data_IF_447321401449
#
_entry.id   IF_447321401449
#
_cell.length_a   1.000
_cell.length_b   1.000
_cell.length_c   1.000
_cell.angle_alpha   90.00
_cell.angle_beta   90.00
_cell.angle_gamma   90.00
#
_symmetry.space_group_name_H-M   'P 1'
#
loop_
_entity.id
_entity.type
_entity.pdbx_description
1 polymer ?
#
# COMPACT_ATOMS: atom_id res chain seq x y z
N UNK A 1 18.11 -36.71 -22.57
CA UNK A 1 17.81 -36.65 -21.22
C UNK A 1 17.10 -36.49 -20.81
N UNK A 2 18.31 -34.67 -20.44
CA UNK A 2 17.58 -33.17 -20.13
C UNK A 2 16.48 -33.12 -19.97
N UNK A 3 15.57 -32.97 -21.01
CA UNK A 3 14.41 -32.16 -21.78
C UNK A 3 13.03 -33.38 -20.66
N UNK A 4 13.36 -34.57 -20.33
CA UNK A 4 12.57 -34.86 -19.85
C UNK A 4 12.24 -34.74 -18.24
N UNK A 5 13.93 -34.74 -17.81
CA UNK A 5 13.50 -34.36 -16.47
C UNK A 5 12.79 -32.60 -16.14
N UNK A 6 13.12 -31.80 -16.91
CA UNK A 6 12.81 -30.44 -16.72
C UNK A 6 11.56 -30.45 -17.04
N UNK A 7 10.97 -31.26 -18.25
CA UNK A 7 9.36 -31.44 -17.68
C UNK A 7 8.78 -31.71 -16.47
N UNK A 8 8.91 -32.77 -16.10
CA UNK A 8 8.56 -33.48 -14.79
C UNK A 8 8.79 -32.69 -13.84
N UNK A 9 10.04 -31.65 -13.44
CA UNK A 9 9.98 -30.75 -12.48
C UNK A 9 9.14 -29.54 -12.77
N UNK A 10 8.89 -29.26 -13.91
CA UNK A 10 7.98 -28.19 -14.28
C UNK A 10 6.71 -28.64 -14.19
N UNK A 11 6.18 -29.59 -14.43
CA UNK A 11 4.48 -30.86 -13.82
C UNK A 11 4.91 -30.49 -12.07
N UNK A 12 5.38 -31.18 -11.52
CA UNK A 12 5.35 -30.73 -9.76
C UNK A 12 5.49 -29.19 -9.26
N UNK A 13 6.06 -28.19 -10.42
CA UNK A 13 6.17 -26.99 -9.61
C UNK A 13 4.88 -26.48 -10.02
N UNK A 14 4.03 -26.59 -11.04
CA UNK A 14 2.60 -26.10 -11.59
C UNK A 14 1.76 -26.80 -10.83
N UNK A 15 1.67 -28.08 -10.50
CA UNK A 15 0.86 -28.76 -9.47
C UNK A 15 1.05 -28.38 -8.18
N UNK A 16 2.32 -27.67 -7.31
CA UNK A 16 2.19 -27.41 -6.28
C UNK A 16 1.56 -26.10 -6.64
N UNK A 17 1.97 -25.38 -7.47
CA UNK A 17 1.39 -24.04 -7.47
C UNK A 17 -0.43 -23.69 -7.55
N UNK A 18 -0.72 -24.97 -8.06
CA UNK A 18 -2.24 -25.12 -8.23
C UNK A 18 -2.69 -25.22 -6.88
N UNK A 19 -2.01 -26.26 -6.32
CA UNK A 19 -2.42 -26.33 -4.63
C UNK A 19 -3.04 -25.33 -3.79
N UNK A 20 -1.67 -24.86 -4.18
CA UNK A 20 -1.37 -22.93 -3.11
C UNK A 20 -2.33 -22.63 -3.67
N UNK A 21 -2.27 -22.20 -4.98
CA UNK A 21 -3.62 -21.16 -5.51
C UNK A 21 -4.84 -21.90 -5.00
N UNK A 22 -5.23 -23.28 -4.77
CA UNK A 22 -6.18 -23.24 -4.57
C UNK A 22 -6.66 -23.02 -2.84
N UNK A 23 -5.67 -23.12 -2.22
CA UNK A 23 -5.65 -23.00 -0.96
C UNK A 23 -5.81 -21.70 -0.50
N UNK A 24 -5.14 -20.35 -0.93
CA UNK A 24 -5.39 -19.29 -0.93
C UNK A 24 -6.33 -18.26 -1.83
N UNK A 25 -7.10 -19.04 -2.74
CA UNK A 25 -7.90 -18.44 -2.28
C UNK A 25 -9.35 -19.06 -2.10
N UNK A 26 -9.45 -20.69 -1.33
CA UNK A 26 -10.80 -21.23 -0.67
C UNK A 26 -11.18 -19.29 0.08
N UNK A 27 -10.55 -19.54 1.00
CA UNK A 27 -11.64 -18.54 1.99
C UNK A 27 -12.19 -17.19 1.41
N UNK A 28 -11.50 -16.74 0.09
CA UNK A 28 -11.77 -15.77 -0.53
C UNK A 28 -13.62 -15.88 -0.97
N UNK A 29 -13.45 -17.20 -1.43
CA UNK A 29 -14.85 -17.71 -2.26
C UNK A 29 -15.51 -18.24 -0.89
N UNK A 30 -15.43 -18.76 0.06
CA UNK A 30 -16.22 -18.79 0.86
C UNK A 30 -16.73 -17.46 1.77
N UNK A 31 -16.33 -16.32 1.90
CA UNK A 31 -16.41 -15.17 2.09
C UNK A 31 -17.45 -14.81 1.08
N UNK A 32 -17.15 -15.13 -0.17
CA UNK A 32 -18.12 -14.47 -1.15
C UNK A 32 -19.41 -15.41 -1.17
N UNK A 33 -19.48 -16.92 -1.64
CA UNK A 33 -20.54 -17.68 -1.24
C UNK A 33 -21.63 -17.36 0.05
N UNK A 34 -20.87 -17.22 1.40
CA UNK A 34 -21.57 -16.62 2.71
C UNK A 34 -22.27 -15.52 2.61
N UNK A 35 -21.54 -14.58 1.91
CA UNK A 35 -22.29 -13.13 1.55
C UNK A 35 -23.86 -13.25 1.09
N UNK A 36 -23.96 -14.11 -0.08
CA UNK A 36 -25.20 -14.25 -0.50
C UNK A 36 -26.03 -15.73 -0.25
N UNK A 37 -25.78 -16.12 0.43
CA UNK A 37 -26.56 -17.05 1.70
C UNK A 37 -27.79 -16.37 2.43
N UNK A 38 -28.54 -17.21 2.19
CA UNK A 38 -30.05 -16.41 2.55
C UNK A 38 -30.30 -16.53 4.31
N UNK A 39 -31.11 -15.81 4.71
CA UNK A 39 -31.37 -16.02 5.91
C UNK A 39 -31.35 -17.09 6.68
N UNK A 40 -30.78 -17.50 7.99
CA UNK A 40 -31.06 -18.38 8.86
C UNK A 40 -29.88 -19.78 8.15
N UNK A 41 -29.65 -19.53 6.90
CA UNK A 41 -28.24 -20.92 6.45
C UNK A 41 -27.36 -20.87 7.03
N UNK A 42 -26.54 -19.84 7.61
CA UNK A 42 -25.34 -19.63 8.41
C UNK A 42 -25.15 -20.18 9.65
N UNK A 43 -26.43 -20.38 10.18
CA UNK A 43 -26.65 -20.66 11.79
C UNK A 43 -26.86 -22.22 11.54
N UNK A 44 -27.96 -22.47 10.66
CA UNK A 44 -28.50 -23.24 10.51
C UNK A 44 -27.80 -24.84 9.67
N UNK A 45 -26.75 -24.15 8.35
CA UNK A 45 -25.68 -25.11 8.04
C UNK A 45 -24.18 -24.61 7.56
N UNK A 46 -23.94 -24.25 8.74
CA UNK A 46 -22.16 -23.51 8.61
C UNK A 46 -21.35 -24.03 7.79
N UNK A 47 -21.76 -24.77 7.49
CA UNK A 47 -20.31 -25.90 6.53
C UNK A 47 -20.21 -25.43 4.95
N UNK A 48 -22.05 -25.86 4.85
CA UNK A 48 -22.45 -25.78 3.44
C UNK A 48 -21.76 -25.05 2.71
N UNK A 49 -21.06 -25.45 1.43
CA UNK A 49 -20.14 -24.66 0.92
C UNK A 49 -21.24 -23.44 -0.22
N UNK A 50 -21.94 -24.50 -0.98
CA UNK A 50 -23.21 -23.15 -1.98
C UNK A 50 -24.20 -23.04 -1.35
N UNK A 51 -24.73 -21.82 -1.29
CA UNK A 51 -25.90 -21.42 -1.08
C UNK A 51 -27.28 -22.47 -1.55
N UNK A 52 -28.09 -22.30 -0.77
CA UNK A 52 -29.62 -22.92 -0.73
C UNK A 52 -30.42 -22.14 -1.67
N UNK A 53 -30.52 -20.39 -1.05
CA UNK A 53 -31.05 -19.87 -1.34
C UNK A 53 -30.21 -18.76 -1.39
N UNK A 54 -30.00 -17.72 -2.52
CA UNK A 54 -29.45 -16.66 -2.98
C UNK A 54 -30.05 -14.98 -2.93
N UNK A 55 -29.79 -14.33 -2.09
CA UNK A 55 -30.29 -12.83 -0.98
C UNK A 55 -28.75 -11.82 -1.46
N UNK A 56 -29.10 -10.67 -1.92
CA UNK A 56 -28.36 -9.52 -1.63
C UNK A 56 -28.80 -8.64 -0.30
N UNK A 57 -29.78 -9.15 0.28
CA UNK A 57 -30.69 -8.62 1.72
C UNK A 57 -29.73 -7.81 2.50
N UNK A 58 -28.35 -8.64 2.78
CA UNK A 58 -27.53 -8.38 3.68
C UNK A 58 -26.78 -7.03 2.96
N UNK A 59 -26.43 -7.16 1.58
CA UNK A 59 -25.50 -5.58 0.99
C UNK A 59 -26.28 -4.73 1.11
N UNK A 60 -27.87 -4.85 0.88
CA UNK A 60 -28.80 -3.90 1.31
C UNK A 60 -28.67 -3.09 2.51
N UNK A 61 -29.18 -4.17 3.42
CA UNK A 61 -29.11 -3.60 4.87
C UNK A 61 -27.62 -2.92 4.92
N UNK A 62 -26.70 -3.35 4.31
CA UNK A 62 -25.21 -2.76 5.00
C UNK A 62 -25.21 -1.21 4.56
N UNK A 63 -25.66 -1.16 3.29
CA UNK A 63 -25.19 0.05 2.44
C UNK A 63 -26.82 1.34 2.90
N UNK A 64 -27.61 0.45 2.92
CA UNK A 64 -28.81 1.38 2.80
C UNK A 64 -28.86 1.99 4.30
N UNK A 65 -29.24 0.52 5.45
CA UNK A 65 -29.68 0.93 6.34
C UNK A 65 -28.36 1.06 7.22
N UNK A 66 -27.51 0.39 7.28
CA UNK A 66 -26.30 1.07 8.60
C UNK A 66 -25.63 2.39 8.16
N UNK A 67 -25.77 2.71 6.97
CA UNK A 67 -24.75 3.96 6.55
C UNK A 67 -23.56 3.65 6.05
N UNK A 68 -23.31 2.14 5.61
CA UNK A 68 -21.88 2.14 5.28
C UNK A 68 -21.07 2.68 4.23
N UNK A 69 -21.79 3.15 3.60
CA UNK A 69 -21.60 4.12 2.03
C UNK A 69 -20.20 4.80 3.23
N UNK A 70 -21.11 5.84 3.90
CA UNK A 70 -20.46 6.75 4.34
C UNK A 70 -18.97 6.63 4.95
N UNK A 71 -18.37 5.34 5.73
CA UNK A 71 -17.63 5.12 6.35
C UNK A 71 -16.81 4.88 5.21
N UNK A 72 -17.14 4.28 3.90
CA UNK A 72 -16.18 3.98 3.05
C UNK A 72 -15.63 5.68 2.35
N UNK A 73 -16.92 6.39 2.29
CA UNK A 73 -16.37 7.73 1.62
C UNK A 73 -15.14 8.65 2.91
N UNK A 74 -15.69 8.38 3.70
CA UNK A 74 -14.24 8.52 4.84
C UNK A 74 -13.01 8.12 5.23
N UNK A 75 -13.31 6.58 4.74
CA UNK A 75 -12.43 6.15 4.43
C UNK A 75 -11.52 6.18 3.36
N UNK A 76 -12.12 6.51 2.60
CA UNK A 76 -10.96 6.66 1.15
C UNK A 76 -10.42 8.11 1.08
N UNK A 77 -11.39 9.16 1.78
CA UNK A 77 -10.81 10.47 1.70
C UNK A 77 -9.72 10.49 2.69
N UNK A 78 -9.98 10.16 3.58
CA UNK A 78 -8.50 10.15 4.64
C UNK A 78 -7.10 9.33 4.13
N UNK A 79 -7.81 8.24 3.43
CA UNK A 79 -6.33 7.49 2.81
C UNK A 79 -6.15 8.40 1.55
N UNK A 80 -6.93 8.92 0.98
CA UNK A 80 -6.57 9.53 -1.17
C UNK A 80 -5.71 10.66 -0.12
N UNK A 81 -6.10 11.48 1.12
CA UNK A 81 -5.18 12.31 1.89
C UNK A 81 -3.89 12.35 2.01
N UNK A 82 -3.94 11.09 2.79
CA UNK A 82 -2.68 10.60 3.24
C UNK A 82 -1.50 10.34 2.28
N UNK A 83 -2.25 9.48 1.57
CA UNK A 83 -1.25 9.38 -0.10
C UNK A 83 -0.88 10.39 -0.64
N UNK A 84 -1.21 11.80 -0.98
CA UNK A 84 -1.21 12.46 -1.70
C UNK A 84 -0.05 13.40 -0.93
N UNK A 85 -0.19 13.45 0.41
CA UNK A 85 1.01 14.28 1.36
C UNK A 85 2.31 13.36 1.37
N UNK A 86 2.26 12.23 1.47
CA UNK A 86 3.33 10.88 1.68
C UNK A 86 4.22 10.68 0.34
N UNK A 87 3.17 10.26 -0.76
CA UNK A 87 3.80 10.61 -1.81
C UNK A 87 4.60 12.02 -2.23
N UNK A 88 4.27 13.20 -2.14
CA UNK A 88 4.87 14.62 -2.21
C UNK A 88 6.21 14.88 -1.47
N UNK A 89 5.80 14.45 -0.44
CA UNK A 89 6.75 14.05 1.09
C UNK A 89 7.85 13.09 0.44
N UNK A 90 7.84 12.42 0.01
CA UNK A 90 8.29 11.07 0.28
C UNK A 90 9.40 10.85 -1.16
N UNK A 91 8.82 11.91 -2.17
CA UNK A 91 9.09 12.26 -3.67
C UNK A 91 10.41 13.15 -3.40
N UNK A 92 9.95 14.23 -2.59
CA UNK A 92 11.59 15.01 -2.59
C UNK A 92 12.11 14.81 -1.36
N UNK A 93 12.18 14.45 -0.28
CA UNK A 93 13.17 13.64 0.54
C UNK A 93 13.85 12.46 0.16
N UNK A 94 13.45 11.62 -0.86
CA UNK A 94 13.93 10.47 -1.41
C UNK A 94 14.88 10.67 -2.93
N UNK A 95 14.85 12.01 -3.36
CA UNK A 95 15.27 12.76 -4.70
C UNK A 95 16.48 13.35 -3.82
N UNK A 96 16.05 14.28 -2.46
CA UNK A 96 17.05 15.02 -1.79
C UNK A 96 18.31 13.83 -1.32
N UNK A 97 18.04 12.60 -0.93
CA UNK A 97 18.71 11.68 -0.28
C UNK A 97 19.25 11.54 -1.48
N UNK A 98 19.13 10.92 -2.61
CA UNK A 98 20.06 10.87 -3.77
C UNK A 98 20.66 11.33 -4.24
N UNK A 99 20.53 12.44 -4.12
CA UNK A 99 21.36 13.61 -5.11
C UNK A 99 21.93 14.76 -4.45
N UNK A 100 21.20 14.78 -3.03
CA UNK A 100 22.52 16.00 -2.54
C UNK A 100 22.97 15.19 -1.28
N UNK A 101 22.46 14.14 -0.92
CA UNK A 101 23.37 13.48 0.48
C UNK A 101 23.48 12.40 0.42
N UNK A 102 24.61 11.77 -0.50
CA UNK A 102 24.29 9.93 -1.27
C UNK A 102 24.96 9.28 -0.04
N UNK A 103 26.36 9.88 0.27
CA UNK A 103 26.51 8.87 2.14
C UNK A 103 25.70 9.31 3.13
N UNK A 104 24.90 10.33 3.76
CA UNK A 104 24.27 10.14 4.64
C UNK A 104 22.95 9.70 4.06
N UNK A 105 22.41 9.47 3.47
CA UNK A 105 21.09 8.82 2.48
C UNK A 105 21.33 7.20 2.57
N UNK A 106 22.45 7.04 2.67
CA UNK A 106 22.23 5.31 3.13
C UNK A 106 22.11 4.97 4.24
N UNK A 107 22.83 5.72 5.68
CA UNK A 107 22.60 5.72 6.48
C UNK A 107 20.83 5.90 6.82
N UNK A 108 20.42 7.18 6.43
CA UNK A 108 19.11 7.27 6.50
C UNK A 108 18.05 6.64 5.80
N UNK A 109 18.51 6.10 5.26
CA UNK A 109 17.24 4.97 4.74
C UNK A 109 17.36 3.68 4.97
N UNK A 110 18.91 2.99 5.62
CA UNK A 110 18.63 2.23 6.89
C UNK A 110 18.07 2.79 8.47
N UNK A 111 18.10 3.71 8.65
CA UNK A 111 17.66 4.43 10.12
C UNK A 111 15.54 4.08 9.27
N UNK A 112 15.28 4.55 8.23
CA UNK A 112 13.65 4.42 7.94
C UNK A 112 13.21 2.97 7.50
N UNK A 113 13.75 2.36 7.43
CA UNK A 113 13.97 0.68 6.86
C UNK A 113 13.48 0.27 8.97
N UNK A 114 14.48 0.55 9.40
CA UNK A 114 14.55 -0.14 11.01
C UNK A 114 12.93 0.72 11.93
N UNK A 115 12.83 2.15 11.34
CA UNK A 115 11.33 2.31 12.06
C UNK A 115 10.44 2.09 11.70
N UNK A 116 10.25 1.33 10.34
CA UNK A 116 8.99 0.73 9.90
C UNK A 116 8.95 -0.64 10.26
N UNK A 117 9.93 -1.29 10.75
CA UNK A 117 9.83 -2.70 11.38
C UNK A 117 9.70 -2.74 12.69
N UNK A 118 9.29 -1.87 13.64
CA UNK A 118 9.01 -1.61 14.48
C UNK A 118 7.51 -1.76 14.52
N UNK A 119 7.13 -2.97 15.67
CA UNK A 119 5.38 -2.96 15.70
C UNK A 119 4.83 -1.62 15.71
N UNK A 120 4.00 -1.37 15.03
CA UNK A 120 2.73 -0.45 15.33
C UNK A 120 1.96 -0.38 16.57
N UNK A 121 1.37 -1.36 16.76
CA UNK A 121 0.72 -1.79 17.96
C UNK A 121 0.94 -1.30 19.00
N UNK A 122 2.53 -1.25 19.20
CA UNK A 122 3.07 -0.72 20.42
C UNK A 122 3.11 0.55 20.29
N UNK A 123 2.65 1.58 19.30
CA UNK A 123 2.68 3.25 18.87
C UNK A 123 1.49 3.35 19.47
N UNK A 124 0.28 2.57 19.64
CA UNK A 124 -0.69 3.08 19.68
C UNK A 124 -1.19 3.75 21.16
N UNK A 125 -0.51 3.08 22.09
CA UNK A 125 -0.77 4.02 23.67
C UNK A 125 0.23 5.24 23.47
N UNK A 126 1.41 5.67 23.03
CA UNK A 126 1.98 6.96 22.83
C UNK A 126 0.99 7.97 21.79
N UNK A 127 1.04 7.09 20.65
CA UNK A 127 0.00 8.19 19.54
C UNK A 127 -1.16 8.86 20.28
N UNK A 128 -2.27 7.29 21.26
CA UNK A 128 -3.16 8.16 21.82
C UNK A 128 -2.76 9.17 22.80
N UNK A 129 -1.65 9.36 23.54
CA UNK A 129 -1.61 10.21 24.36
C UNK A 129 -1.02 11.75 23.66
N UNK A 130 -0.40 11.28 22.19
CA UNK A 130 -0.23 12.87 22.31
C UNK A 130 -1.47 13.21 21.30
N UNK A 131 -1.90 12.40 20.55
CA UNK A 131 -3.42 13.04 19.80
C UNK A 131 -4.35 13.59 20.97
N UNK A 132 -4.82 12.70 22.15
CA UNK A 132 -5.25 13.27 23.25
C UNK A 132 -4.64 14.95 23.87
N UNK A 133 -3.61 15.53 23.89
CA UNK A 133 -2.67 16.82 24.49
C UNK A 133 -2.98 17.68 22.78
N UNK A 134 -2.97 17.04 21.65
CA UNK A 134 -3.27 18.00 20.87
C UNK A 134 -4.61 18.72 20.39
N UNK A 135 -5.81 17.32 21.48
CA UNK A 135 -7.12 17.68 21.16
C UNK A 135 -7.45 17.09 19.62
N UNK A 136 -6.76 16.41 19.11
CA UNK A 136 -6.83 15.59 17.84
C UNK A 136 -7.76 14.37 17.86
N UNK A 137 -8.14 13.80 19.27
CA UNK A 137 -8.77 12.43 19.72
C UNK A 137 -9.77 12.61 18.42
N UNK A 138 -10.06 10.98 17.66
CA UNK A 138 -11.46 10.77 16.97
C UNK A 138 -11.79 12.39 15.96
N UNK A 139 -10.44 13.02 15.39
CA UNK A 139 -11.05 13.41 14.10
C UNK A 139 -10.17 12.48 12.89
N UNK A 140 -10.32 13.50 11.87
CA UNK A 140 -9.66 13.15 10.66
C UNK A 140 -8.15 13.46 10.65
N UNK A 141 -7.80 14.54 11.22
CA UNK A 141 -6.94 15.28 11.17
C UNK A 141 -5.98 14.51 11.62
N UNK A 142 -6.56 14.24 12.70
CA UNK A 142 -5.82 13.12 13.94
C UNK A 142 -5.45 11.91 13.29
N UNK A 143 -6.31 10.83 12.63
CA UNK A 143 -6.24 9.98 12.17
C UNK A 143 -5.12 10.04 11.07
N UNK A 144 -5.01 11.14 10.05
CA UNK A 144 -4.17 11.65 8.86
C UNK A 144 -2.74 11.90 9.40
N UNK A 145 -2.32 12.53 10.40
CA UNK A 145 -1.01 12.80 10.72
C UNK A 145 -0.76 11.40 11.35
N UNK A 146 -1.60 10.69 12.00
CA UNK A 146 -0.77 9.00 12.48
C UNK A 146 -0.57 8.41 11.36
N UNK A 147 -1.40 8.32 10.44
CA UNK A 147 -0.55 7.64 9.03
C UNK A 147 0.30 7.91 8.34
N UNK A 148 0.08 9.32 8.07
CA UNK A 148 1.30 9.96 7.86
C UNK A 148 3.08 9.52 8.50
N UNK A 149 2.95 9.38 9.81
CA UNK A 149 4.08 8.97 10.46
C UNK A 149 4.61 7.71 10.09
N UNK A 150 3.46 6.51 9.98
CA UNK A 150 4.00 5.31 9.62
C UNK A 150 4.42 5.07 7.39
N UNK A 151 3.78 6.07 6.93
CA UNK A 151 3.32 6.01 5.87
C UNK A 151 5.05 6.61 4.73
N UNK A 152 5.10 7.40 5.36
CA UNK A 152 6.39 8.34 4.65
C UNK A 152 8.02 7.82 5.15
N UNK A 153 8.32 7.24 5.91
CA UNK A 153 9.09 6.60 6.07
C UNK A 153 9.36 5.49 5.04
N UNK A 154 8.17 4.30 4.98
CA UNK A 154 7.92 3.29 3.70
C UNK A 154 7.94 4.35 2.62
N UNK A 155 7.17 4.92 2.13
CA UNK A 155 7.48 5.69 0.75
C UNK A 155 8.71 6.47 0.40
N UNK A 156 9.01 6.78 1.44
CA UNK A 156 10.54 7.86 1.46
C UNK A 156 11.92 6.41 0.55
N UNK A 157 12.04 5.13 1.77
CA UNK A 157 12.25 4.00 1.71
C UNK A 157 12.61 3.31 0.27
N UNK A 158 11.28 3.29 -0.55
CA UNK A 158 11.01 2.41 -2.11
C UNK A 158 11.20 3.29 -2.85
N UNK A 159 10.50 4.64 -2.38
CA UNK A 159 11.52 5.87 -3.96
C UNK A 159 12.66 5.96 -4.07
N UNK A 160 13.64 5.68 -2.53
CA UNK A 160 14.78 6.10 -2.80
C UNK A 160 15.41 4.89 -4.27
N UNK A 161 15.06 3.88 -4.13
CA UNK A 161 15.00 2.73 -4.72
C UNK A 161 14.88 3.18 -6.56
N UNK A 162 14.20 4.01 -6.75
CA UNK A 162 13.47 3.90 -8.14
C UNK A 162 14.20 5.53 -8.22
N UNK A 163 14.86 6.63 -7.53
CA UNK A 163 15.49 7.67 -7.88
C UNK A 163 17.26 7.17 -7.95
N UNK A 164 17.13 6.46 -7.17
CA UNK A 164 18.73 5.43 -7.69
C UNK A 164 19.21 5.09 -9.22
N UNK A 165 17.97 4.02 -9.57
CA UNK A 165 17.79 3.28 -11.17
C UNK A 165 18.12 4.62 -12.39
N UNK A 166 17.60 5.99 -11.83
CA UNK A 166 17.93 7.38 -13.00
C UNK A 166 19.34 7.90 -13.02
N UNK A 167 20.18 7.26 -14.03
CA UNK A 167 21.19 8.18 -14.36
C UNK A 167 21.40 9.28 -13.94
N UNK A 168 22.16 9.58 -13.32
CA UNK A 168 22.50 11.16 -13.30
C UNK A 168 23.08 12.02 -14.35
N UNK A 169 23.53 11.51 -15.73
CA UNK A 169 23.74 12.19 -16.64
C UNK A 169 22.44 12.43 -17.59
N UNK A 170 21.51 11.99 -17.39
CA UNK A 170 20.32 12.84 -18.29
C UNK A 170 19.84 13.84 -16.86
N UNK A 171 20.33 13.91 -16.29
CA UNK A 171 20.14 15.09 -15.47
C UNK A 171 21.21 16.34 -15.75
N UNK A 172 22.34 15.91 -15.88
CA UNK A 172 23.49 16.31 -16.36
C UNK A 172 23.08 17.55 -17.71
N UNK A 173 22.93 16.45 -18.55
CA UNK A 173 22.32 16.65 -20.15
C UNK A 173 20.82 17.98 -19.62
N UNK A 174 19.87 17.64 -19.31
CA UNK A 174 19.09 18.60 -19.39
C UNK A 174 19.47 20.07 -18.28
N UNK A 175 20.69 19.82 -17.65
CA UNK A 175 21.22 21.11 -17.26
C UNK A 175 21.73 22.00 -17.95
N UNK A 176 22.51 21.09 -18.88
CA UNK A 176 23.52 21.90 -19.75
C UNK A 176 22.48 22.48 -20.85
N UNK A 177 21.17 21.90 -21.45
CA UNK A 177 20.31 22.99 -22.18
C UNK A 177 19.54 23.73 -21.50
N UNK A 178 20.43 24.14 -19.89
CA UNK A 178 19.64 25.51 -19.38
C UNK A 178 18.45 25.31 -18.24
N UNK A 179 17.70 23.71 -18.18
CA UNK A 179 17.16 23.72 -16.85
C UNK A 179 17.89 24.12 -15.66
N UNK A 180 16.55 24.55 -14.44
CA UNK A 180 17.35 24.63 -13.52
C UNK A 180 16.65 23.30 -12.61
N UNK A 181 17.49 23.20 -11.01
CA UNK A 181 16.40 21.92 -10.39
C UNK A 181 15.95 21.36 -10.03
N UNK A 182 14.95 22.40 -10.38
CA UNK A 182 13.53 22.32 -10.11
C UNK A 182 12.72 21.75 -11.18
N UNK A 183 13.44 22.27 -12.54
CA UNK A 183 13.03 22.16 -13.51
C UNK A 183 13.21 20.67 -14.33
N UNK A 184 14.51 20.51 -13.75
CA UNK A 184 15.11 18.79 -13.89
C UNK A 184 14.70 17.83 -13.04
N UNK A 185 14.00 18.31 -12.10
CA UNK A 185 13.05 17.32 -11.13
C UNK A 185 11.97 17.00 -11.77
N UNK A 186 11.01 18.13 -11.91
CA UNK A 186 9.48 18.08 -12.28
C UNK A 186 9.45 17.28 -13.96
N UNK A 187 10.33 17.68 -14.57
CA UNK A 187 10.07 17.38 -16.19
C UNK A 187 11.28 16.46 -16.79
N UNK A 188 11.45 15.73 -15.78
CA UNK A 188 12.68 15.06 -16.44
C UNK A 188 12.84 13.84 -15.40
N UNK A 189 12.83 14.25 -14.28
CA UNK A 189 13.16 12.89 -12.77
C UNK A 189 12.37 12.26 -13.09
N UNK A 190 11.08 13.37 -12.45
CA UNK A 190 9.19 12.49 -12.24
C UNK A 190 9.04 11.89 -12.92
N UNK A 191 8.91 11.96 -14.46
CA UNK A 191 8.16 11.13 -15.36
C UNK A 191 8.74 9.92 -15.64
N UNK A 192 10.45 9.62 -14.72
CA UNK A 192 11.29 8.90 -15.30
C UNK A 192 10.77 7.56 -14.30
N UNK A 193 10.58 8.47 -12.64
CA UNK A 193 10.36 7.66 -11.40
C UNK A 193 8.84 7.53 -11.04
N UNK A 194 7.85 7.87 -12.24
CA UNK A 194 6.68 7.36 -12.33
C UNK A 194 5.69 6.33 -12.30
N UNK A 195 6.27 5.42 -12.65
CA UNK A 195 5.61 3.73 -12.64
C UNK A 195 6.55 3.54 -10.64
N UNK A 196 7.54 4.27 -10.32
CA UNK A 196 7.78 3.88 -8.66
C UNK A 196 6.57 4.85 -8.04
N UNK A 197 6.48 5.94 -8.29
CA UNK A 197 5.44 7.11 -7.68
C UNK A 197 4.01 6.26 -7.63
N UNK A 198 3.88 5.68 -8.44
CA UNK A 198 2.11 4.86 -8.69
C UNK A 198 1.92 3.63 -7.90
N UNK A 199 3.27 2.61 -8.08
CA UNK A 199 3.37 1.47 -7.30
C UNK A 199 3.54 1.59 -5.67
N UNK A 200 4.43 2.57 -4.84
CA UNK A 200 4.22 3.26 -3.91
C UNK A 200 3.05 4.14 -3.76
N UNK A 201 2.14 4.79 -4.18
CA UNK A 201 1.26 5.32 -3.79
C UNK A 201 -0.43 4.23 -3.48
N UNK A 202 -0.08 3.25 -4.53
CA UNK A 202 -1.10 1.91 -4.89
C UNK A 202 -1.02 1.46 -2.91
N UNK A 203 0.35 1.09 -2.63
CA UNK A 203 0.88 0.42 -1.29
C UNK A 203 0.05 1.66 -0.34
N UNK A 204 0.50 3.06 -0.16
CA UNK A 204 0.30 3.23 0.69
C UNK A 204 -1.24 4.38 1.10
N UNK A 205 -1.94 3.43 0.19
CA UNK A 205 -3.64 3.76 -0.13
C UNK A 205 -4.63 2.47 0.62
#
# INVERSE_FOLDING_TARGET
>A
MKHKGQKIQSFICHFYLIILTIIAIFPLVWIILSSIKGKGELTGNPTGFLPKTFTLEYFRHVIFDLGFINNIKNSAGIALVTTLIAIIVAALAAYGIVRFFPKFGSVMSKVLVTTYIFPPILLAIPYSIVMAKAGLVNTRIGLIIVYLSFSIPYAVWLLVGFFKSVPIGIEEAARIDGANKIKVFGTVVLPLVAPGIVATAIYTF
#
